data_IF_850595111565
#
_entry.id   IF_850595111565
#
_cell.length_a   1.000
_cell.length_b   1.000
_cell.length_c   1.000
_cell.angle_alpha   90.00
_cell.angle_beta   90.00
_cell.angle_gamma   90.00
#
_symmetry.space_group_name_H-M   'P 1'
#
loop_
_entity.id
_entity.type
_entity.pdbx_description
1 polymer ?
#
# COMPACT_ATOMS: atom_id res chain seq x y z
N UNK A 1 22.92 -2.91 -18.42
CA UNK A 1 22.61 -2.21 -17.96
C UNK A 1 23.21 -2.05 -16.57
N UNK A 2 23.40 -0.95 -15.56
CA UNK A 2 24.24 -0.80 -14.71
C UNK A 2 23.65 -0.08 -13.63
N UNK A 3 24.38 0.03 -12.51
CA UNK A 3 23.11 -0.01 -11.22
C UNK A 3 23.61 -0.72 -9.94
N UNK A 4 22.73 -0.70 -8.70
CA UNK A 4 23.19 -1.29 -7.51
C UNK A 4 21.84 -1.37 -7.26
N UNK A 5 21.43 -2.35 -5.64
CA UNK A 5 20.70 -3.08 -5.61
C UNK A 5 20.90 -3.44 -3.91
N UNK A 6 20.76 -1.90 -3.14
CA UNK A 6 21.21 -2.55 -1.63
C UNK A 6 20.45 -2.88 -0.53
N UNK A 7 20.17 -4.41 -0.37
CA UNK A 7 19.80 -4.76 0.69
C UNK A 7 20.56 -5.00 1.89
N UNK A 8 19.66 -4.50 3.41
CA UNK A 8 20.23 -4.65 4.56
C UNK A 8 21.77 -4.39 4.45
N UNK A 9 22.39 -3.40 4.02
CA UNK A 9 23.66 -2.76 3.84
C UNK A 9 24.35 -3.10 2.48
N UNK A 10 23.83 -4.49 1.69
CA UNK A 10 24.85 -5.10 0.88
C UNK A 10 24.42 -4.95 -0.44
N UNK A 11 24.98 -4.97 -1.67
CA UNK A 11 24.83 -4.86 -3.09
C UNK A 11 24.28 -6.38 -3.72
N UNK A 12 22.99 -6.39 -3.74
CA UNK A 12 22.94 -8.57 -4.14
C UNK A 12 22.91 -8.40 -5.54
N UNK A 13 22.99 -7.45 -6.40
CA UNK A 13 23.70 -7.59 -7.49
C UNK A 13 25.44 -8.37 -7.62
N UNK A 14 26.23 -8.35 -6.70
CA UNK A 14 27.37 -8.76 -6.13
C UNK A 14 27.09 -10.15 -5.75
N UNK A 15 26.02 -10.43 -5.41
CA UNK A 15 25.65 -11.86 -4.86
C UNK A 15 26.08 -13.22 -5.73
N UNK A 16 27.01 -13.76 -5.82
CA UNK A 16 26.77 -15.39 -6.40
C UNK A 16 25.57 -16.17 -6.14
N UNK A 17 25.38 -17.21 -7.41
CA UNK A 17 23.83 -17.36 -7.24
C UNK A 17 23.63 -18.30 -5.93
N UNK A 18 24.66 -19.28 -4.80
CA UNK A 18 24.10 -19.76 -3.68
C UNK A 18 23.69 -18.26 -3.15
N UNK A 19 24.74 -17.14 -2.93
CA UNK A 19 23.91 -16.32 -2.10
C UNK A 19 22.68 -15.70 -2.43
N UNK A 20 22.11 -15.46 -3.80
CA UNK A 20 20.99 -15.55 -4.29
C UNK A 20 19.99 -16.36 -4.14
N UNK A 21 20.17 -17.22 -3.99
CA UNK A 21 19.04 -18.51 -3.99
C UNK A 21 18.68 -18.60 -2.17
N UNK A 22 19.96 -18.07 -1.16
CA UNK A 22 19.65 -18.43 0.08
C UNK A 22 18.46 -16.70 0.29
N UNK A 23 19.16 -15.69 0.24
CA UNK A 23 18.49 -14.45 0.18
C UNK A 23 16.64 -14.85 -0.64
N UNK A 24 16.52 -15.20 -1.83
CA UNK A 24 15.17 -15.44 -2.34
C UNK A 24 14.38 -16.56 -1.63
N UNK A 25 15.39 -17.74 -0.51
CA UNK A 25 14.47 -18.27 0.33
C UNK A 25 13.83 -17.65 1.60
N UNK A 26 14.73 -16.97 1.98
CA UNK A 26 14.53 -16.61 3.71
C UNK A 26 14.03 -14.99 3.57
N UNK A 27 14.70 -14.00 2.65
CA UNK A 27 14.51 -12.68 2.91
C UNK A 27 13.53 -12.02 2.14
N UNK A 28 12.93 -12.34 1.38
CA UNK A 28 12.60 -12.06 -0.17
C UNK A 28 11.04 -13.03 -0.63
N UNK A 29 10.05 -12.56 -0.23
CA UNK A 29 8.76 -12.92 -0.93
C UNK A 29 8.42 -12.20 -2.17
N UNK A 30 7.17 -13.34 -2.87
CA UNK A 30 7.15 -12.69 -4.16
C UNK A 30 5.46 -13.22 -4.86
N UNK A 31 4.63 -12.01 -4.60
CA UNK A 31 3.14 -12.30 -5.35
C UNK A 31 3.17 -11.51 -6.42
N UNK A 32 2.55 -12.95 -7.17
CA UNK A 32 2.57 -12.39 -8.92
C UNK A 32 1.28 -12.05 -9.45
N UNK A 33 1.32 -11.27 -10.49
CA UNK A 33 0.01 -11.10 -11.14
C UNK A 33 -1.32 -12.15 -11.51
N UNK A 34 -0.71 -13.18 -12.38
CA UNK A 34 -1.11 -14.49 -12.70
C UNK A 34 -1.11 -15.64 -11.44
N UNK A 35 -0.66 -15.40 -10.18
CA UNK A 35 -0.81 -15.80 -9.19
C UNK A 35 0.44 -17.06 -8.74
N UNK A 36 0.59 -17.82 -9.52
CA UNK A 36 1.78 -18.54 -10.24
C UNK A 36 1.74 -19.24 -8.59
N UNK A 37 0.48 -19.97 -8.78
CA UNK A 37 0.08 -21.58 -8.09
C UNK A 37 0.28 -22.41 -8.68
N UNK A 38 0.80 -23.93 -8.06
CA UNK A 38 1.28 -24.79 -8.68
C UNK A 38 -0.19 -25.63 -8.62
N UNK A 39 -0.60 -26.02 -10.29
CA UNK A 39 -1.81 -26.53 -10.12
C UNK A 39 -2.04 -27.84 -9.55
N UNK A 40 -1.12 -28.95 -9.24
CA UNK A 40 -1.22 -30.22 -8.91
C UNK A 40 -0.62 -30.56 -7.38
N UNK A 41 -0.93 -29.08 -6.70
CA UNK A 41 -0.63 -28.59 -5.40
C UNK A 41 -2.22 -28.28 -4.53
N UNK A 42 -2.16 -28.72 -3.39
CA UNK A 42 -3.45 -28.28 -2.67
C UNK A 42 -3.11 -26.56 -2.07
N UNK A 43 -4.05 -26.01 -2.21
CA UNK A 43 -4.15 -24.49 -1.32
C UNK A 43 -3.37 -24.64 -0.32
N UNK A 44 -3.31 -25.68 0.61
CA UNK A 44 -2.45 -25.58 2.00
C UNK A 44 -0.63 -25.93 1.14
N UNK A 45 -0.89 -26.90 0.46
CA UNK A 45 1.11 -27.04 -0.01
C UNK A 45 1.41 -25.80 -1.00
N UNK A 46 0.03 -24.98 -1.25
CA UNK A 46 0.86 -23.72 -2.20
C UNK A 46 1.23 -22.68 -1.77
N UNK A 47 -0.05 -23.01 -0.13
CA UNK A 47 0.76 -21.63 1.04
C UNK A 47 1.69 -21.64 1.86
N UNK A 48 2.28 -23.32 1.67
CA UNK A 48 3.40 -24.00 3.03
C UNK A 48 4.72 -24.64 1.75
N UNK A 49 4.62 -23.99 0.70
CA UNK A 49 5.67 -24.54 -0.25
C UNK A 49 7.33 -23.78 -0.13
N UNK A 50 7.45 -22.52 0.79
CA UNK A 50 8.66 -22.14 0.96
C UNK A 50 9.22 -22.50 2.54
N UNK A 51 8.25 -23.66 3.36
CA UNK A 51 8.54 -23.96 4.40
C UNK A 51 9.05 -25.29 3.80
N UNK A 52 8.50 -25.94 3.55
CA UNK A 52 8.65 -27.46 2.65
C UNK A 52 10.33 -26.69 1.75
N UNK A 53 10.18 -25.69 1.04
CA UNK A 53 11.45 -25.51 0.05
C UNK A 53 12.79 -25.62 1.46
N UNK A 54 12.63 -25.09 2.32
CA UNK A 54 13.34 -25.41 3.55
C UNK A 54 13.81 -26.19 4.18
N UNK A 55 12.85 -27.46 3.74
CA UNK A 55 13.35 -28.74 4.37
C UNK A 55 12.28 -29.19 5.85
N UNK A 56 11.41 -28.12 6.28
CA UNK A 56 10.01 -28.17 7.23
C UNK A 56 9.60 -29.30 6.87
N UNK A 57 9.01 -30.04 8.21
CA UNK A 57 8.26 -30.75 7.84
C UNK A 57 6.79 -30.73 7.81
N UNK A 58 6.03 -31.45 7.62
CA UNK A 58 4.69 -30.76 6.73
C UNK A 58 3.97 -30.54 8.22
N UNK A 59 4.33 -31.15 9.16
CA UNK A 59 3.08 -30.95 10.01
C UNK A 59 3.56 -29.22 10.60
N UNK A 60 5.08 -28.47 10.14
CA UNK A 60 5.05 -27.56 10.73
C UNK A 60 4.46 -26.69 10.00
N UNK A 61 4.55 -26.84 8.55
CA UNK A 61 4.26 -25.84 7.48
C UNK A 61 3.05 -25.71 7.39
N UNK A 62 2.22 -26.74 7.41
CA UNK A 62 0.82 -27.32 7.52
C UNK A 62 0.13 -26.35 8.49
N UNK A 63 1.29 -25.96 9.88
CA UNK A 63 0.44 -25.56 10.83
C UNK A 63 0.52 -23.76 10.22
N UNK A 64 1.71 -23.28 10.04
CA UNK A 64 1.99 -21.70 9.40
C UNK A 64 1.12 -21.38 8.39
N UNK A 65 0.71 -22.29 7.51
CA UNK A 65 0.02 -21.99 6.13
C UNK A 65 -1.58 -22.11 6.07
N UNK A 66 -2.16 -22.98 7.19
CA UNK A 66 -3.36 -22.78 7.72
C UNK A 66 -3.79 -21.41 8.01
N UNK A 67 -2.68 -20.80 9.23
CA UNK A 67 -2.83 -19.98 10.10
C UNK A 67 -3.44 -18.65 9.15
N UNK A 68 -2.48 -18.28 8.43
CA UNK A 68 -2.12 -17.30 7.11
C UNK A 68 -3.49 -17.61 6.16
N UNK A 69 -3.48 -18.60 5.58
CA UNK A 69 -5.09 -18.91 5.10
C UNK A 69 -5.69 -18.75 5.35
N UNK A 70 -6.39 -18.94 6.89
CA UNK A 70 -7.66 -18.66 7.78
C UNK A 70 -7.36 -16.69 7.99
N UNK A 71 -6.47 -16.21 8.20
CA UNK A 71 -6.18 -14.56 8.29
C UNK A 71 -6.81 -14.02 6.81
N UNK A 72 -6.49 -14.86 5.86
CA UNK A 72 -6.82 -14.03 4.44
C UNK A 72 -8.31 -14.38 3.70
N UNK A 73 -9.35 -15.04 4.33
CA UNK A 73 -10.56 -15.76 4.84
C UNK A 73 -10.46 -16.74 3.75
N UNK A 74 -9.62 -17.87 4.10
CA UNK A 74 -9.88 -19.17 2.98
C UNK A 74 -9.76 -20.32 3.84
N UNK A 75 -10.57 -19.89 5.28
CA UNK A 75 -11.08 -21.28 6.19
C UNK A 75 -11.30 -22.37 5.61
N UNK A 76 -10.56 -23.80 5.56
CA UNK A 76 -11.16 -25.16 5.11
C UNK A 76 -11.34 -25.17 3.78
N UNK A 77 -10.47 -23.95 3.15
CA UNK A 77 -10.04 -24.58 1.53
C UNK A 77 -9.09 -25.15 1.62
N UNK A 78 -7.73 -25.77 2.22
CA UNK A 78 -6.72 -26.03 2.52
C UNK A 78 -6.82 -26.94 1.21
N UNK A 79 -7.81 -28.21 1.12
CA UNK A 79 -7.56 -29.47 0.43
C UNK A 79 -8.20 -29.28 -1.07
N UNK A 80 -8.61 -27.73 -1.26
CA UNK A 80 -8.51 -27.53 -2.68
C UNK A 80 -7.59 -27.31 -3.62
N UNK A 81 -7.80 -27.34 -4.62
CA UNK A 81 -6.72 -27.16 -5.51
C UNK A 81 -7.00 -25.57 -6.73
N UNK A 82 -6.20 -24.99 -6.76
CA UNK A 82 -6.12 -24.06 -8.01
C UNK A 82 -7.37 -23.96 -8.54
N UNK A 83 -7.62 -25.22 -9.22
CA UNK A 83 -8.45 -24.65 -10.71
C UNK A 83 -10.22 -24.98 -10.07
N UNK A 84 -10.03 -25.10 -8.48
CA UNK A 84 -11.96 -24.95 -7.74
C UNK A 84 -11.79 -23.59 -7.39
N UNK A 85 -11.05 -22.63 -7.44
CA UNK A 85 -10.84 -21.28 -6.70
C UNK A 85 -10.94 -20.21 -7.75
N UNK A 86 -11.98 -19.23 -7.31
CA UNK A 86 -12.08 -18.06 -7.98
C UNK A 86 -10.47 -17.24 -7.75
N UNK A 87 -10.15 -16.42 -9.23
CA UNK A 87 -9.35 -15.16 -9.04
C UNK A 87 -8.92 -14.61 -8.00
N UNK A 88 -9.82 -13.83 -7.02
CA UNK A 88 -9.77 -13.73 -5.70
C UNK A 88 -9.09 -14.46 -4.94
N UNK A 89 -10.13 -16.10 -4.70
CA UNK A 89 -9.34 -16.85 -4.16
C UNK A 89 -8.22 -17.47 -4.03
N UNK A 90 -7.87 -17.50 -5.43
CA UNK A 90 -6.19 -17.55 -5.61
C UNK A 90 -5.41 -16.75 -5.35
N UNK A 91 -5.55 -15.38 -5.63
CA UNK A 91 -4.40 -14.16 -5.25
C UNK A 91 -4.66 -14.57 -3.71
N UNK A 92 -5.69 -14.74 -2.68
CA UNK A 92 -5.70 -14.84 -1.33
C UNK A 92 -4.49 -16.06 -0.94
N UNK A 93 -4.35 -17.02 -1.85
CA UNK A 93 -3.60 -18.23 -1.80
C UNK A 93 -2.16 -17.30 -1.69
N UNK A 94 -2.02 -16.82 -2.77
CA UNK A 94 -0.51 -16.00 -3.14
C UNK A 94 -0.27 -15.36 -2.24
N UNK A 95 -0.92 -14.32 -1.66
CA UNK A 95 -0.52 -13.68 -0.55
C UNK A 95 -0.61 -14.36 0.86
N UNK A 96 -1.18 -15.33 1.15
CA UNK A 96 -0.80 -16.33 2.61
C UNK A 96 1.05 -17.48 1.97
N UNK A 97 0.53 -17.72 0.92
CA UNK A 97 2.40 -17.80 0.39
C UNK A 97 3.56 -17.19 0.72
N UNK A 98 3.26 -15.91 0.49
CA UNK A 98 3.90 -15.13 0.90
C UNK A 98 4.27 -14.31 2.42
N UNK A 99 3.06 -14.69 2.91
CA UNK A 99 3.26 -14.49 4.40
C UNK A 99 3.95 -15.63 5.52
N UNK A 100 3.41 -16.78 4.90
CA UNK A 100 3.60 -18.01 5.66
C UNK A 100 5.82 -18.31 5.26
N UNK A 101 6.24 -17.75 4.06
CA UNK A 101 7.54 -17.28 4.42
C UNK A 101 8.51 -16.96 5.36
N UNK A 102 7.55 -16.12 5.73
CA UNK A 102 8.00 -14.38 6.69
C UNK A 102 9.24 -13.70 6.44
N UNK A 103 9.23 -13.90 5.25
CA UNK A 103 10.73 -12.89 4.62
C UNK A 103 10.54 -11.52 4.93
N UNK A 104 11.37 -10.54 5.54
CA UNK A 104 10.81 -9.28 5.84
C UNK A 104 10.78 -8.71 4.74
N UNK A 105 11.21 -8.48 3.50
CA UNK A 105 10.82 -7.95 1.96
C UNK A 105 9.96 -8.87 1.27
N UNK A 106 8.20 -7.80 0.72
CA UNK A 106 7.48 -8.46 0.10
C UNK A 106 7.42 -7.92 -1.20
N UNK A 107 7.22 -8.59 -2.87
CA UNK A 107 7.04 -7.84 -4.00
C UNK A 107 6.09 -8.10 -4.32
N UNK A 108 5.05 -7.07 -4.76
CA UNK A 108 3.89 -7.73 -5.54
C UNK A 108 4.22 -6.81 -6.57
N UNK A 109 3.84 -7.55 -7.94
CA UNK A 109 3.92 -7.06 -8.91
C UNK A 109 2.16 -7.34 -9.62
N UNK A 110 1.80 -6.38 -9.60
CA UNK A 110 0.12 -5.90 -10.27
C UNK A 110 -0.72 -6.83 -9.18
N UNK A 111 -0.51 -7.12 -8.20
CA UNK A 111 -1.34 -8.32 -7.51
C UNK A 111 -2.67 -8.04 -7.43
N UNK A 112 -3.00 -7.12 -7.36
CA UNK A 112 -4.56 -6.93 -7.79
C UNK A 112 -5.15 -6.56 -8.78
N UNK A 113 -4.71 -6.67 -10.30
CA UNK A 113 -4.97 -6.26 -11.40
C UNK A 113 -5.95 -7.11 -11.98
N UNK A 114 -6.11 -8.37 -11.79
CA UNK A 114 -6.91 -9.36 -12.12
C UNK A 114 -8.37 -9.40 -11.61
N UNK A 115 -8.06 -8.88 -10.30
CA UNK A 115 -9.66 -8.99 -9.38
C UNK A 115 -10.89 -7.97 -9.64
N UNK A 116 -11.87 -8.44 -9.69
CA UNK A 116 -13.12 -7.44 -9.60
C UNK A 116 -12.86 -6.31 -8.56
N UNK A 117 -13.79 -5.22 -8.98
CA UNK A 117 -13.11 -4.20 -7.63
C UNK A 117 -13.25 -4.53 -6.52
N UNK A 118 -14.55 -4.73 -5.96
CA UNK A 118 -14.94 -5.45 -4.68
C UNK A 118 -13.66 -6.04 -3.87
N UNK A 119 -13.34 -7.48 -4.61
CA UNK A 119 -12.74 -7.97 -4.29
C UNK A 119 -11.20 -7.50 -3.69
N UNK A 120 -10.59 -6.67 -5.10
CA UNK A 120 -9.33 -5.72 -5.32
C UNK A 120 -9.85 -4.85 -3.78
N UNK A 121 -10.87 -4.12 -3.41
CA UNK A 121 -11.37 -2.90 -2.32
C UNK A 121 -10.56 -4.10 -1.13
N UNK A 122 -10.85 -5.03 -0.44
CA UNK A 122 -11.20 -5.92 0.19
C UNK A 122 -9.74 -6.60 0.46
N UNK A 123 -9.05 -6.65 -0.85
CA UNK A 123 -7.70 -7.04 -0.66
C UNK A 123 -7.09 -6.10 -0.19
N UNK A 124 -6.93 -4.89 -1.17
CA UNK A 124 -6.29 -3.48 -0.28
C UNK A 124 -6.30 -3.10 1.09
N UNK A 125 -7.61 -3.47 1.84
CA UNK A 125 -7.80 -3.13 3.35
C UNK A 125 -7.09 -4.05 3.68
N UNK A 126 -6.87 -5.35 3.65
CA UNK A 126 -6.35 -6.81 4.09
C UNK A 126 -4.76 -6.59 4.09
N UNK A 127 -4.13 -5.68 3.23
CA UNK A 127 -2.72 -5.64 3.00
C UNK A 127 -2.27 -4.27 3.88
N UNK A 128 -3.51 -3.27 3.86
CA UNK A 128 -2.98 -2.01 4.97
C UNK A 128 -3.33 -2.64 6.33
N UNK A 129 -3.97 -3.56 6.88
CA UNK A 129 -4.05 -4.21 7.92
C UNK A 129 -2.90 -5.11 8.50
N UNK A 130 -2.42 -6.31 7.33
CA UNK A 130 -1.50 -6.75 7.61
C UNK A 130 -0.07 -5.89 7.61
N UNK A 131 0.14 -4.80 6.73
CA UNK A 131 1.06 -3.84 7.38
C UNK A 131 1.28 -3.12 8.20
N UNK A 132 -0.06 -2.83 8.95
CA UNK A 132 0.05 -2.38 9.72
C UNK A 132 0.78 -2.96 11.48
N UNK A 133 0.24 -4.49 10.86
CA UNK A 133 0.61 -5.95 12.11
C UNK A 133 2.15 -6.04 12.06
N UNK A 134 2.76 -6.26 10.71
CA UNK A 134 3.60 -7.06 10.60
C UNK A 134 5.27 -5.89 10.06
N UNK A 135 4.58 -4.52 10.13
CA UNK A 135 5.79 -3.77 9.48
C UNK A 135 7.10 -4.32 8.53
N UNK A 136 6.18 -4.93 7.19
CA UNK A 136 7.41 -5.75 6.90
C UNK A 136 7.59 -4.19 5.28
N UNK A 137 8.72 -4.57 4.65
CA UNK A 137 8.94 -3.77 3.82
C UNK A 137 8.04 -4.72 2.59
N UNK A 138 7.61 -3.46 2.17
CA UNK A 138 6.07 -4.36 0.84
C UNK A 138 6.81 -3.33 -0.44
N UNK A 139 6.98 -3.86 -1.71
CA UNK A 139 7.52 -3.44 -3.08
C UNK A 139 6.16 -3.80 -3.92
N UNK A 140 5.47 -2.17 -3.62
CA UNK A 140 4.61 -2.95 -5.01
C UNK A 140 4.24 -2.35 -6.41
N UNK A 141 4.24 -2.64 -7.38
CA UNK A 141 4.14 -2.63 -8.54
C UNK A 141 2.92 -2.33 -8.97
N UNK A 142 2.49 -1.32 -9.74
CA UNK A 142 1.22 -1.07 -9.95
C UNK A 142 1.17 0.31 -11.17
N UNK A 143 -0.11 -0.70 -12.10
CA UNK A 143 -0.31 0.67 -13.11
C UNK A 143 -1.46 1.79 -12.99
N UNK A 144 -2.44 1.23 -11.70
CA UNK A 144 -3.16 2.18 -10.78
C UNK A 144 -2.94 2.91 -10.43
N UNK A 145 -3.22 4.17 -10.08
CA UNK A 145 -2.56 5.45 -9.01
C UNK A 145 -3.50 5.37 -7.92
N UNK A 146 -4.97 4.72 -8.03
CA UNK A 146 -5.70 5.06 -6.96
C UNK A 146 -5.12 4.47 -5.69
N UNK A 147 -4.91 2.89 -6.67
CA UNK A 147 -4.37 1.81 -6.14
C UNK A 147 -2.76 2.43 -5.26
N UNK A 148 -2.06 2.73 -5.81
CA UNK A 148 -0.46 3.90 -5.41
C UNK A 148 -0.93 4.26 -4.60
N UNK A 149 -1.74 5.23 -4.52
CA UNK A 149 -2.30 6.34 -3.12
C UNK A 149 -2.67 6.09 -2.18
N UNK A 150 -3.28 4.98 -2.06
CA UNK A 150 -3.93 4.06 -1.10
C UNK A 150 -3.02 2.95 -0.36
N UNK A 151 -2.17 2.84 -1.34
CA UNK A 151 -1.36 1.20 -0.31
C UNK A 151 0.01 2.29 0.09
N UNK A 152 0.68 2.99 -0.56
CA UNK A 152 1.90 3.74 -0.69
C UNK A 152 2.44 4.72 0.50
N UNK A 153 3.38 4.14 1.19
CA UNK A 153 3.62 5.24 2.20
C UNK A 153 5.01 6.30 1.04
N UNK A 154 5.26 5.17 0.32
CA UNK A 154 6.11 6.57 -0.47
C UNK A 154 5.90 5.63 -1.98
N UNK A 155 5.77 6.94 -3.07
CA UNK A 155 5.91 6.50 -4.56
C UNK A 155 6.64 6.74 -5.17
N UNK A 156 6.90 6.00 -6.36
CA UNK A 156 7.67 6.11 -7.38
C UNK A 156 7.08 6.12 -8.62
N UNK A 157 6.80 7.26 -9.76
CA UNK A 157 6.58 7.41 -10.50
C UNK A 157 7.19 7.31 -11.79
N UNK A 158 7.46 6.10 -12.55
CA UNK A 158 8.33 5.90 -13.80
C UNK A 158 7.52 6.10 -14.79
N UNK A 159 8.23 7.05 -15.88
CA UNK A 159 7.85 7.03 -17.69
C UNK A 159 9.38 6.81 -18.31
N UNK A 160 9.29 6.00 -19.56
CA UNK A 160 9.55 5.47 -20.55
C UNK A 160 11.14 4.54 -20.08
N UNK A 161 11.24 4.44 -18.65
CA UNK A 161 12.23 4.12 -17.72
C UNK A 161 13.00 4.76 -16.83
N UNK A 162 12.81 5.90 -16.68
CA UNK A 162 12.98 7.39 -15.98
C UNK A 162 11.98 7.38 -14.62
N UNK A 163 12.71 7.78 -13.48
CA UNK A 163 11.67 8.52 -12.91
C UNK A 163 11.58 9.53 -12.61
N UNK A 164 10.19 9.93 -13.22
CA UNK A 164 9.50 11.21 -13.13
C UNK A 164 9.80 11.96 -11.55
N UNK A 165 9.13 11.52 -10.59
CA UNK A 165 8.61 11.60 -9.36
C UNK A 165 8.84 10.83 -8.63
N UNK A 166 9.34 10.99 -7.35
CA UNK A 166 8.92 10.24 -6.13
C UNK A 166 9.06 11.42 -5.25
N UNK A 167 7.80 10.99 -3.92
CA UNK A 167 7.89 11.72 -2.90
C UNK A 167 6.46 10.66 -1.88
N UNK A 168 6.30 11.25 -0.63
CA UNK A 168 5.09 10.78 -0.44
C UNK A 168 3.72 10.67 -1.18
N UNK A 169 2.70 10.06 -1.50
CA UNK A 169 1.75 10.07 -2.26
C UNK A 169 1.30 11.31 -2.01
N UNK A 170 0.73 12.13 -0.93
CA UNK A 170 0.09 13.25 -0.59
C UNK A 170 1.03 14.66 -1.39
N UNK A 171 2.45 14.39 -0.98
CA UNK A 171 3.19 15.57 -1.62
C UNK A 171 3.36 15.43 -3.32
N UNK A 172 2.98 14.41 -3.90
CA UNK A 172 3.09 14.25 -5.34
C UNK A 172 1.56 14.95 -5.84
N UNK A 173 0.43 14.56 -5.02
CA UNK A 173 -1.01 15.15 -5.66
C UNK A 173 -0.64 16.85 -5.18
N UNK A 174 -0.20 17.37 -3.91
CA UNK A 174 -0.12 19.13 -4.12
C UNK A 174 0.80 19.65 -4.97
N UNK A 175 1.72 18.61 -5.55
CA UNK A 175 3.36 19.39 -6.00
C UNK A 175 3.61 18.69 -7.11
N UNK A 176 2.82 18.43 -8.09
CA UNK A 176 3.25 17.56 -9.24
C UNK A 176 4.34 18.79 -10.08
N UNK A 177 5.69 17.65 -10.72
CA UNK A 177 6.75 19.01 -10.57
C UNK A 177 6.98 18.83 -12.23
N UNK A 178 5.54 17.66 -12.99
CA UNK A 178 6.23 17.31 -14.36
C UNK A 178 4.28 17.83 -15.15
N UNK A 179 4.47 18.46 -16.30
CA UNK A 179 3.19 18.31 -17.15
C UNK A 179 2.59 16.72 -17.29
N UNK A 180 3.47 15.67 -17.13
CA UNK A 180 3.15 14.16 -17.55
C UNK A 180 2.40 13.71 -16.01
N UNK A 181 2.67 14.29 -14.46
CA UNK A 181 2.19 14.11 -13.58
C UNK A 181 0.90 14.73 -13.36
N UNK A 182 1.00 16.03 -13.71
CA UNK A 182 -0.18 16.75 -13.69
C UNK A 182 -1.12 16.49 -14.13
N UNK A 183 -1.29 15.66 -15.61
CA UNK A 183 -2.35 15.10 -16.27
C UNK A 183 -2.77 13.77 -15.93
N UNK A 184 -1.56 12.95 -15.28
CA UNK A 184 -1.68 12.01 -13.82
C UNK A 184 -2.94 11.76 -13.15
N UNK A 185 -2.69 12.57 -12.53
CA UNK A 185 -3.31 12.87 -11.17
C UNK A 185 -4.86 13.53 -10.89
N UNK A 186 -4.88 14.22 -12.45
CA UNK A 186 -5.77 14.99 -12.30
C UNK A 186 -7.36 14.72 -12.53
N UNK A 187 -7.60 13.76 -12.60
CA UNK A 187 -8.75 12.81 -12.32
C UNK A 187 -8.64 12.13 -11.31
N UNK A 188 -7.80 12.38 -10.28
CA UNK A 188 -8.12 11.88 -8.85
C UNK A 188 -9.00 12.38 -7.58
N UNK A 189 -9.88 11.77 -7.59
CA UNK A 189 -9.99 12.19 -6.37
C UNK A 189 -9.52 13.35 -4.91
N UNK A 190 -9.28 13.96 -5.17
CA UNK A 190 -8.04 14.11 -4.06
C UNK A 190 -8.69 14.44 -2.28
N UNK A 191 -10.36 14.58 -2.13
CA UNK A 191 -10.67 14.54 -0.80
C UNK A 191 -10.73 12.68 -0.61
N UNK A 192 -10.63 11.98 -1.36
CA UNK A 192 -10.80 10.84 -0.49
C UNK A 192 -9.18 10.27 -0.46
N UNK A 193 -7.99 10.94 -1.21
CA UNK A 193 -6.49 10.17 -0.90
C UNK A 193 -6.23 11.74 -0.02
N UNK A 194 -6.28 12.87 0.25
CA UNK A 194 -5.42 14.06 0.55
C UNK A 194 -5.71 13.66 2.35
N UNK A 195 -4.96 14.19 2.99
CA UNK A 195 -5.28 13.43 4.57
C UNK A 195 -4.92 15.46 5.64
N UNK A 196 -5.58 15.21 6.49
CA UNK A 196 -5.71 16.47 7.51
C UNK A 196 -3.90 16.92 7.16
N UNK A 197 -2.80 16.20 7.63
CA UNK A 197 -2.15 16.76 8.14
C UNK A 197 -1.28 17.54 6.24
N UNK A 198 -1.74 16.81 5.51
CA UNK A 198 -1.13 17.57 4.22
C UNK A 198 -1.40 18.83 3.89
N UNK A 199 -2.61 19.46 4.30
CA UNK A 199 -3.20 20.62 4.45
C UNK A 199 -3.55 21.15 5.74
N UNK A 200 -3.11 21.35 6.35
CA UNK A 200 -2.96 21.54 8.14
C UNK A 200 -2.24 22.70 8.26
N UNK A 201 -2.18 23.70 9.14
CA UNK A 201 -1.44 24.37 9.26
C UNK A 201 -0.27 23.99 10.38
N UNK A 202 0.70 23.76 10.78
CA UNK A 202 1.56 23.19 11.66
C UNK A 202 1.38 24.80 12.72
N UNK A 203 1.24 23.91 13.90
CA UNK A 203 0.51 25.06 15.36
C UNK A 203 0.31 24.13 16.09
N UNK A 204 0.91 24.65 17.18
CA UNK A 204 0.53 24.13 18.41
C UNK A 204 -0.57 24.94 19.40
N UNK A 205 -0.30 26.14 18.80
CA UNK A 205 -1.56 27.63 19.23
C UNK A 205 -3.23 26.74 18.96
N UNK A 206 -4.03 27.20 19.63
CA UNK A 206 -5.86 26.78 19.33
C UNK A 206 -6.02 28.27 18.87
N UNK A 207 -6.49 27.89 17.53
CA UNK A 207 -7.50 28.99 16.81
C UNK A 207 -8.53 29.95 17.96
N UNK A 208 -8.31 30.97 17.80
CA UNK A 208 -9.38 31.65 18.76
C UNK A 208 -11.30 30.94 18.76
N UNK A 209 -11.41 30.41 17.51
CA UNK A 209 -12.49 30.02 16.77
C UNK A 209 -12.60 28.42 16.38
N UNK A 210 -13.46 27.45 16.82
CA UNK A 210 -12.84 26.00 16.65
C UNK A 210 -14.22 25.11 16.82
N UNK A 211 -14.43 24.83 15.41
CA UNK A 211 -15.48 24.11 15.32
C UNK A 211 -15.84 22.48 16.02
N UNK A 212 -14.60 21.89 16.08
CA UNK A 212 -14.01 20.54 16.78
C UNK A 212 -12.96 20.19 16.76
N UNK A 213 -12.58 18.75 16.86
CA UNK A 213 -11.25 18.38 16.80
C UNK A 213 -11.58 17.23 16.00
N UNK A 214 -9.76 16.99 14.93
CA UNK A 214 -9.76 16.11 13.61
C UNK A 214 -8.53 15.28 13.85
N UNK A 215 -8.68 14.25 13.45
CA UNK A 215 -7.39 13.41 13.63
C UNK A 215 -6.69 13.93 12.37
N UNK A 216 -5.41 13.50 12.64
CA UNK A 216 -4.29 14.52 11.29
C UNK A 216 -4.28 13.16 10.38
N UNK A 217 -4.68 12.08 10.47
CA UNK A 217 -5.04 10.77 9.23
C UNK A 217 -6.35 11.24 8.79
N UNK A 218 -7.14 11.41 9.16
CA UNK A 218 -8.41 11.94 8.86
C UNK A 218 -8.38 12.09 6.91
N UNK A 219 -8.95 11.48 6.61
CA UNK A 219 -9.46 12.60 4.96
C UNK A 219 -10.01 13.74 4.80
N UNK A 220 -9.89 14.25 3.87
CA UNK A 220 -10.69 15.47 3.64
C UNK A 220 -11.84 15.29 3.27
N UNK A 221 -12.29 14.26 2.84
CA UNK A 221 -13.79 13.93 2.77
C UNK A 221 -14.28 13.70 4.05
N UNK A 222 -14.20 13.29 5.09
CA UNK A 222 -14.64 12.91 6.14
C UNK A 222 -15.20 14.65 6.98
N UNK A 223 -13.78 15.13 6.56
CA UNK A 223 -14.17 16.57 6.98
C UNK A 223 -15.02 17.24 6.50
N UNK A 224 -15.16 16.95 5.56
CA UNK A 224 -16.28 17.27 4.57
C UNK A 224 -17.62 17.34 4.94
N UNK A 225 -17.47 16.08 5.34
CA UNK A 225 -19.30 14.86 5.37
C UNK A 225 -19.63 15.97 7.43
N UNK A 226 -18.11 16.10 8.27
CA UNK A 226 -18.32 16.66 9.32
C UNK A 226 -18.68 18.25 9.49
N UNK A 227 -18.32 18.85 8.35
CA UNK A 227 -18.88 20.24 8.59
C UNK A 227 -20.10 20.69 8.10
N UNK A 228 -20.71 19.64 7.59
CA UNK A 228 -21.83 20.01 6.70
C UNK A 228 -21.77 20.29 5.31
N UNK A 229 -20.01 20.72 4.91
CA UNK A 229 -19.88 21.96 3.93
C UNK A 229 -20.09 23.73 3.93
N UNK A 230 -19.83 23.86 5.50
CA UNK A 230 -19.52 25.20 5.93
C UNK A 230 -17.91 25.33 6.14
N UNK A 231 -17.58 26.48 5.28
CA UNK A 231 -15.84 26.77 5.13
C UNK A 231 -15.90 27.42 5.73
N UNK A 232 -16.62 27.95 6.33
CA UNK A 232 -15.85 28.92 7.81
C UNK A 232 -15.30 28.83 9.00
N UNK A 233 -15.31 27.41 9.21
CA UNK A 233 -15.26 26.62 10.50
C UNK A 233 -13.35 26.35 10.15
N UNK A 234 -13.00 26.35 11.64
CA UNK A 234 -11.31 25.71 11.91
C UNK A 234 -11.73 24.63 12.53
N UNK A 235 -10.66 23.75 12.69
CA UNK A 235 -10.46 22.12 13.60
C UNK A 235 -9.23 22.31 14.02
N UNK A 236 -9.39 21.92 15.45
CA UNK A 236 -7.94 21.51 16.02
C UNK A 236 -7.44 20.22 15.47
N UNK A 237 -6.58 20.10 14.48
CA UNK A 237 -5.99 18.90 14.40
C UNK A 237 -4.90 17.84 15.43
N UNK A 238 -5.43 17.24 15.97
CA UNK A 238 -4.80 15.94 16.92
C UNK A 238 -4.27 15.06 16.28
N UNK A 239 -3.27 14.46 17.23
CA UNK A 239 -2.14 13.46 16.79
C UNK A 239 -1.87 12.45 18.31
N UNK A 240 -2.45 11.36 18.59
CA UNK A 240 -2.02 10.48 19.78
C UNK A 240 -2.20 11.16 21.10
N UNK A 241 -3.62 12.49 21.01
CA UNK A 241 -4.37 12.95 22.37
C UNK A 241 -3.44 14.48 21.74
N UNK A 242 -2.72 14.75 21.67
CA UNK A 242 -2.12 16.06 21.20
C UNK A 242 -2.40 17.18 20.02
N UNK A 243 -2.36 18.12 20.32
CA UNK A 243 -2.66 19.48 18.86
C UNK A 243 -1.27 19.14 18.48
N UNK A 244 -1.14 19.21 16.62
CA UNK A 244 -0.28 18.97 16.39
C UNK A 244 -0.52 20.48 14.98
N UNK A 245 -1.79 21.01 15.47
CA UNK A 245 -2.24 21.87 13.72
C UNK A 245 -3.07 22.79 13.99
N UNK A 246 -3.71 22.80 12.80
CA UNK A 246 -5.21 23.76 12.90
C UNK A 246 -5.36 23.48 11.28
N UNK A 247 -6.74 23.12 10.80
CA UNK A 247 -6.99 22.90 9.89
C UNK A 247 -8.16 24.09 9.70
N UNK A 248 -8.15 24.86 8.63
CA UNK A 248 -9.08 25.89 7.82
C UNK A 248 -9.80 24.94 6.77
N UNK A 249 -11.03 25.31 7.19
CA UNK A 249 -11.77 24.59 5.87
C UNK A 249 -11.51 25.42 4.51
N UNK A 250 -11.38 26.78 4.50
CA UNK A 250 -10.76 27.09 3.47
C UNK A 250 -9.49 26.70 2.55
N UNK A 251 -8.76 26.04 3.24
CA UNK A 251 -7.42 25.79 2.59
C UNK A 251 -7.38 23.96 2.05
N UNK A 252 -8.38 23.63 3.00
CA UNK A 252 -8.63 22.28 2.88
C UNK A 252 -9.87 22.58 1.27
N UNK A 253 -10.57 23.43 0.85
CA UNK A 253 -11.36 23.30 -0.08
C UNK A 253 -10.00 23.73 -1.28
N UNK A 254 -9.15 24.62 -0.90
CA UNK A 254 -8.11 24.73 -1.90
C UNK A 254 -7.28 23.56 -2.17
N UNK A 255 -6.54 22.67 -1.35
CA UNK A 255 -6.30 21.38 -2.05
C UNK A 255 -7.01 20.71 -2.72
N UNK A 256 -8.63 20.92 -2.60
CA UNK A 256 -9.45 19.59 -3.80
C UNK A 256 -9.31 20.47 -5.11
N UNK A 257 -8.86 21.81 -5.38
CA UNK A 257 -8.81 22.55 -6.72
C UNK A 257 -7.37 21.52 -7.13
N UNK A 258 -7.17 20.82 -8.60
CA UNK A 258 -6.03 21.04 -9.20
C UNK A 258 -5.60 22.45 -9.64
N UNK A 259 -3.83 22.71 -9.50
CA UNK A 259 -3.08 23.72 -9.33
C UNK A 259 -3.17 23.31 -10.80
N UNK A 260 -3.54 24.51 -11.84
CA UNK A 260 -3.42 24.67 -13.49
C UNK A 260 -1.63 25.76 -13.81
N UNK A 261 -1.26 24.74 -14.44
CA UNK A 261 0.46 24.74 -15.04
C UNK A 261 0.77 26.75 -15.16
N UNK A 262 1.16 27.26 -14.25
CA UNK A 262 1.21 28.95 -14.25
C UNK A 262 0.75 29.92 -13.27
N UNK A 263 0.36 29.54 -12.69
CA UNK A 263 0.23 29.54 -10.97
C UNK A 263 1.71 29.47 -10.28
N UNK A 264 2.23 30.27 -10.22
CA UNK A 264 3.37 30.11 -9.07
C UNK A 264 2.59 30.64 -7.79
N UNK A 265 3.32 30.01 -7.09
CA UNK A 265 2.77 30.47 -5.50
C UNK A 265 3.32 32.02 -5.31
N UNK A 266 2.15 33.05 -5.12
CA UNK A 266 2.18 34.00 -4.36
C UNK A 266 2.09 34.01 -2.90
#
# INVERSE_FOLDING_TARGET
TSGEVIMNGENILDYNERRLREMRKHEMSMVFQKFALLPHRTVLENAGISWEIEGKTRKKYAAEATKWLDRVGLQGQGDQYPAQLSGGMQQRVGIARALTSNSDVMLMDEAFSALDPLIRTDMQDLLIELQAELHKTVIFITHDLDEALKLADHLVILKDGFIVQQSEPQHILLNPNDPYIEAFVSDINRARVLRVRSVMEKTDVPPSDVAGEVDHDDTLESIIAVSGGDTTNNYRVMREGRQVGVLHMRDLVRALVPRHPGEAAE
#
